data_IF_780112816703
#
_entry.id   IF_780112816703
#
_cell.length_a   1.000
_cell.length_b   1.000
_cell.length_c   1.000
_cell.angle_alpha   90.00
_cell.angle_beta   90.00
_cell.angle_gamma   90.00
#
_symmetry.space_group_name_H-M   'P 1'
#
loop_
_entity.id
_entity.type
_entity.pdbx_description
1 polymer ?
#
# COMPACT_ATOMS: atom_id res chain seq x y z
N UNK A 1 17.88 -3.44 28.43
CA UNK A 1 17.80 -3.13 26.82
C UNK A 1 17.80 -4.55 26.30
N UNK A 2 16.57 -5.07 26.09
CA UNK A 2 15.32 -5.35 24.90
C UNK A 2 16.35 -5.61 23.45
N UNK A 3 16.20 -6.50 22.73
CA UNK A 3 14.97 -7.60 22.51
C UNK A 3 15.07 -8.98 21.95
N UNK A 4 15.00 -10.29 22.37
CA UNK A 4 14.78 -11.09 21.53
C UNK A 4 13.55 -11.74 20.98
N UNK A 5 13.26 -11.48 20.13
CA UNK A 5 12.25 -12.32 19.43
C UNK A 5 12.26 -13.53 18.39
N UNK A 6 13.55 -14.39 19.58
CA UNK A 6 13.45 -15.68 18.67
C UNK A 6 13.02 -17.18 19.48
N UNK A 7 11.40 -17.09 19.55
CA UNK A 7 10.78 -18.45 19.79
C UNK A 7 9.12 -18.41 18.96
N UNK A 8 9.42 -19.19 17.75
CA UNK A 8 7.99 -19.86 17.71
C UNK A 8 7.99 -19.41 16.20
N UNK A 9 9.21 -20.74 15.90
CA UNK A 9 8.91 -21.71 14.59
C UNK A 9 8.54 -23.31 14.67
N UNK A 10 7.54 -23.66 15.34
CA UNK A 10 7.19 -25.00 15.27
C UNK A 10 5.84 -25.16 15.08
N UNK A 11 5.25 -26.24 14.14
CA UNK A 11 4.54 -26.37 13.96
C UNK A 11 3.43 -25.93 12.50
N UNK A 12 4.58 -26.70 11.21
CA UNK A 12 3.85 -26.89 10.29
C UNK A 12 4.09 -28.50 9.90
N UNK A 13 3.21 -29.18 9.98
CA UNK A 13 3.38 -30.70 9.85
C UNK A 13 1.67 -30.59 8.84
N UNK A 14 1.72 -31.09 7.80
CA UNK A 14 1.19 -31.98 7.13
C UNK A 14 -0.68 -32.90 7.63
N UNK A 15 -1.27 -32.04 6.49
CA UNK A 15 -2.25 -32.64 6.21
C UNK A 15 -3.03 -32.82 4.66
N UNK A 16 -2.31 -33.98 3.92
CA UNK A 16 -2.86 -34.37 3.04
C UNK A 16 -4.19 -34.94 2.35
N UNK A 17 -4.90 -35.06 1.55
CA UNK A 17 -5.97 -35.33 0.72
C UNK A 17 -6.96 -36.13 1.82
N UNK A 18 -7.83 -35.84 2.00
CA UNK A 18 -8.92 -36.56 2.39
C UNK A 18 -10.20 -36.96 1.12
N UNK A 19 -10.41 -37.88 0.31
CA UNK A 19 -11.09 -38.27 -0.50
C UNK A 19 -13.03 -37.94 -0.12
N UNK A 20 -13.46 -37.66 -0.96
CA UNK A 20 -14.91 -37.41 -0.15
C UNK A 20 -15.75 -39.13 -0.53
N UNK A 21 -16.51 -39.65 0.41
CA UNK A 21 -16.71 -41.07 -0.08
C UNK A 21 -18.79 -40.46 -0.61
N UNK A 22 -19.17 -40.72 -1.45
CA UNK A 22 -20.56 -40.72 -2.10
C UNK A 22 -21.25 -41.44 -1.30
N UNK A 23 -22.44 -41.44 -0.34
CA UNK A 23 -23.46 -41.88 -0.19
C UNK A 23 -24.86 -41.66 -0.66
N UNK A 24 -26.15 -42.44 -0.81
CA UNK A 24 -26.88 -41.73 -1.01
C UNK A 24 -27.81 -42.02 0.15
N UNK A 25 -28.93 -40.91 0.25
CA UNK A 25 -30.21 -41.27 1.05
C UNK A 25 -30.60 -40.26 2.06
N UNK A 26 -31.96 -39.35 1.48
CA UNK A 26 -32.70 -38.47 2.17
C UNK A 26 -33.02 -38.71 3.65
N UNK A 27 -34.04 -37.75 4.42
CA UNK A 27 -34.98 -36.92 3.96
C UNK A 27 -33.89 -35.39 4.84
N UNK A 28 -34.68 -34.50 4.63
CA UNK A 28 -35.14 -33.31 5.09
C UNK A 28 -34.57 -32.81 6.59
N UNK A 29 -34.09 -31.78 6.05
CA UNK A 29 -33.78 -30.67 7.29
C UNK A 29 -33.11 -29.06 6.79
N UNK A 30 -34.45 -28.54 6.10
CA UNK A 30 -34.03 -27.25 5.88
C UNK A 30 -33.40 -26.82 7.04
N UNK A 31 -32.49 -26.57 6.56
CA UNK A 31 -31.44 -25.06 8.00
C UNK A 31 -30.57 -24.50 7.07
N UNK A 32 -31.41 -23.23 6.26
CA UNK A 32 -30.51 -21.93 6.56
C UNK A 32 -29.38 -21.47 6.22
N UNK A 33 -29.25 -21.65 4.95
CA UNK A 33 -27.75 -20.86 4.16
C UNK A 33 -28.24 -20.01 2.79
N UNK A 34 -28.42 -20.74 1.92
CA UNK A 34 -29.40 -20.20 0.39
C UNK A 34 -30.42 -19.64 0.43
N UNK A 35 -30.85 -18.89 1.15
CA UNK A 35 -32.37 -18.01 1.17
C UNK A 35 -31.81 -16.65 0.85
N UNK A 36 -30.70 -16.15 1.26
CA UNK A 36 -30.24 -14.82 1.10
C UNK A 36 -30.13 -14.19 0.10
N UNK A 37 -29.74 -15.09 -1.42
CA UNK A 37 -29.83 -14.97 -2.83
C UNK A 37 -30.51 -15.05 -3.67
N UNK A 38 -32.09 -15.55 -2.81
CA UNK A 38 -32.95 -15.96 -3.99
C UNK A 38 -33.88 -14.61 -3.83
N UNK A 39 -34.57 -14.46 -5.29
CA UNK A 39 -35.58 -13.72 -5.22
C UNK A 39 -36.96 -13.49 -4.51
N UNK A 40 -37.18 -12.80 -4.01
CA UNK A 40 -38.67 -12.66 -3.08
C UNK A 40 -40.14 -13.63 -4.14
N UNK A 41 -40.17 -14.51 -3.73
CA UNK A 41 -41.39 -15.20 -4.54
C UNK A 41 -42.46 -15.07 -4.01
N UNK A 42 -42.84 -14.27 -2.66
CA UNK A 42 -43.95 -14.44 -2.20
C UNK A 42 -44.10 -12.58 -1.78
N UNK A 43 -45.97 -12.57 -1.88
CA UNK A 43 -46.42 -10.75 -1.88
C UNK A 43 -45.58 -10.34 -0.17
N UNK A 44 -45.51 -11.09 0.73
CA UNK A 44 -45.54 -10.69 2.06
C UNK A 44 -43.59 -10.63 2.18
N UNK A 45 -42.83 -11.55 0.91
CA UNK A 45 -41.72 -11.19 1.55
C UNK A 45 -40.85 -9.65 0.58
N UNK A 46 -42.22 -9.58 -0.65
CA UNK A 46 -41.85 -8.00 -1.09
C UNK A 46 -41.95 -7.09 -0.18
N UNK A 47 -43.15 -6.91 0.37
CA UNK A 47 -43.59 -5.78 1.35
C UNK A 47 -42.77 -5.83 3.31
N UNK A 48 -42.00 -7.25 3.12
CA UNK A 48 -40.39 -7.20 4.25
C UNK A 48 -39.61 -6.48 3.37
N UNK A 49 -39.66 -6.66 2.42
CA UNK A 49 -38.11 -5.58 1.72
C UNK A 49 -38.43 -4.15 1.78
N UNK A 50 -39.89 -4.25 1.13
CA UNK A 50 -40.16 -2.83 0.48
C UNK A 50 -40.15 -1.86 2.03
N UNK A 51 -40.76 -2.42 3.15
CA UNK A 51 -40.38 -2.05 4.56
C UNK A 51 -39.33 -1.50 4.72
N UNK A 52 -38.37 -2.78 4.70
CA UNK A 52 -36.96 -2.35 4.98
C UNK A 52 -36.21 -1.64 4.05
N UNK A 53 -36.31 -1.09 2.72
CA UNK A 53 -36.05 -0.42 1.97
C UNK A 53 -36.50 1.23 2.39
N UNK A 54 -37.66 1.43 2.85
CA UNK A 54 -38.40 2.57 2.94
C UNK A 54 -37.70 3.27 4.72
N UNK A 55 -36.79 2.11 5.64
CA UNK A 55 -36.70 2.18 6.44
C UNK A 55 -34.54 3.05 6.54
N UNK A 56 -34.26 2.47 5.26
CA UNK A 56 -32.86 3.12 4.55
C UNK A 56 -33.20 4.37 3.43
N UNK A 57 -33.77 5.23 4.20
CA UNK A 57 -32.98 6.88 3.50
C UNK A 57 -31.48 6.44 3.35
N UNK A 58 -31.35 6.25 2.00
CA UNK A 58 -30.43 6.30 1.09
C UNK A 58 -28.94 6.59 1.85
N UNK A 59 -28.37 5.65 3.06
CA UNK A 59 -26.83 5.45 3.39
C UNK A 59 -25.96 6.39 2.37
N UNK A 60 -25.43 7.31 2.02
CA UNK A 60 -24.68 7.76 0.80
C UNK A 60 -23.77 6.62 1.33
N UNK A 61 -23.71 6.41 -0.42
CA UNK A 61 -23.14 4.89 -0.14
C UNK A 61 -21.39 6.47 -0.37
N UNK A 62 -20.89 5.50 0.90
CA UNK A 62 -19.54 6.06 0.61
C UNK A 62 -18.49 5.83 -0.59
N UNK A 63 -18.25 6.44 -1.45
CA UNK A 63 -17.94 6.24 -2.61
C UNK A 63 -16.33 5.23 -1.97
N UNK A 64 -16.26 4.15 -2.10
CA UNK A 64 -14.93 3.78 -1.82
C UNK A 64 -13.63 4.19 -2.24
N UNK A 65 -13.03 4.64 -1.56
CA UNK A 65 -11.89 5.45 -2.21
C UNK A 65 -10.98 4.63 -3.35
N UNK A 66 -11.02 5.59 -4.23
CA UNK A 66 -10.19 4.95 -5.29
C UNK A 66 -8.76 4.11 -4.89
N UNK A 67 -8.73 2.45 -5.63
CA UNK A 67 -8.04 1.42 -5.53
C UNK A 67 -6.34 2.31 -5.58
N UNK A 68 -5.82 2.43 -4.36
CA UNK A 68 -4.79 2.88 -3.96
C UNK A 68 -4.48 4.35 -3.37
N UNK A 69 -5.24 4.82 -3.12
CA UNK A 69 -5.81 5.77 -2.12
C UNK A 69 -5.75 5.98 -0.30
N UNK A 70 -5.02 6.43 0.07
CA UNK A 70 -4.96 6.23 1.71
C UNK A 70 -5.92 7.03 2.09
N UNK A 71 -6.37 6.34 3.14
CA UNK A 71 -7.88 6.96 3.93
C UNK A 71 -7.16 7.34 5.14
N UNK A 72 -6.09 6.56 6.03
CA UNK A 72 -5.59 7.12 7.25
C UNK A 72 -4.80 8.39 7.03
N UNK A 73 -5.07 9.26 8.10
CA UNK A 73 -4.11 10.73 8.26
C UNK A 73 -2.89 9.80 8.09
N UNK A 74 -2.24 9.67 8.72
CA UNK A 74 -1.00 8.28 8.43
C UNK A 74 -0.18 8.35 7.34
N UNK A 75 -1.38 7.44 6.99
CA UNK A 75 -0.77 6.76 5.47
C UNK A 75 -1.13 8.13 4.18
N UNK A 76 -1.33 9.18 4.36
CA UNK A 76 -1.67 10.46 3.30
C UNK A 76 -0.72 11.14 3.81
N UNK A 77 -0.16 11.69 5.54
CA UNK A 77 1.52 12.17 5.59
C UNK A 77 2.49 11.52 5.04
N UNK A 78 2.68 10.54 5.48
CA UNK A 78 3.57 9.36 4.63
C UNK A 78 3.98 9.86 2.94
N UNK A 79 2.91 9.66 2.51
CA UNK A 79 2.84 10.13 0.97
C UNK A 79 3.69 11.06 0.48
N UNK A 80 2.82 11.84 1.69
CA UNK A 80 3.24 13.25 0.84
C UNK A 80 4.84 13.71 1.66
N UNK A 81 5.39 13.12 2.18
CA UNK A 81 6.62 13.10 2.74
C UNK A 81 7.13 12.41 1.95
N UNK A 82 7.27 11.19 1.32
CA UNK A 82 7.84 10.15 0.22
C UNK A 82 7.97 11.19 -1.29
N UNK A 83 6.55 11.85 -1.88
CA UNK A 83 6.57 12.59 -2.67
C UNK A 83 7.49 13.50 -2.59
N UNK A 84 7.91 14.51 -1.48
CA UNK A 84 8.73 15.59 -1.40
C UNK A 84 10.41 14.94 -1.62
N UNK A 85 10.43 13.49 -1.05
CA UNK A 85 11.63 12.88 -0.79
C UNK A 85 12.30 13.09 -2.27
N UNK A 86 10.48 12.19 -3.32
CA UNK A 86 11.33 11.73 -4.55
C UNK A 86 11.60 12.77 -5.60
N UNK A 87 11.07 14.12 -5.40
CA UNK A 87 10.94 15.69 -6.16
C UNK A 87 12.36 16.07 -5.87
N UNK A 88 13.34 15.71 -4.57
CA UNK A 88 14.56 16.21 -4.00
C UNK A 88 15.59 15.40 -4.71
N UNK A 89 15.20 14.47 -5.03
CA UNK A 89 16.02 12.84 -5.74
C UNK A 89 15.98 13.74 -7.09
N UNK A 90 15.02 13.73 -7.71
CA UNK A 90 15.07 14.16 -9.37
C UNK A 90 15.41 15.51 -9.44
N UNK A 91 15.69 16.89 -8.57
CA UNK A 91 16.10 18.18 -8.81
C UNK A 91 17.66 17.75 -8.64
N UNK A 92 18.20 16.77 -7.94
CA UNK A 92 19.28 16.67 -7.65
C UNK A 92 20.19 15.98 -8.82
N UNK A 93 19.04 14.83 -9.69
CA UNK A 93 19.92 14.11 -10.94
C UNK A 93 19.98 15.40 -11.96
N UNK A 94 18.97 16.36 -11.97
CA UNK A 94 19.30 17.71 -12.64
C UNK A 94 20.46 18.51 -12.71
N UNK A 95 21.13 18.22 -11.08
CA UNK A 95 22.25 19.33 -11.30
C UNK A 95 23.46 18.85 -11.15
N UNK A 96 23.52 17.29 -10.81
CA UNK A 96 24.58 16.29 -10.85
C UNK A 96 25.17 16.15 -11.48
N UNK A 97 26.37 16.01 -12.55
CA UNK A 97 26.49 15.01 -13.95
C UNK A 97 26.72 13.90 -13.83
N UNK A 98 25.78 12.89 -14.66
CA UNK A 98 26.03 11.38 -14.60
C UNK A 98 24.83 10.89 -13.56
N UNK A 99 23.95 11.20 -12.80
CA UNK A 99 23.24 10.98 -12.20
C UNK A 99 22.51 10.16 -12.66
N UNK A 100 21.74 10.53 -13.41
CA UNK A 100 20.59 9.69 -14.13
C UNK A 100 21.33 8.10 -14.46
N UNK A 101 22.11 7.98 -14.20
CA UNK A 101 22.71 6.07 -14.61
C UNK A 101 22.69 5.83 -13.55
N UNK A 102 22.68 6.39 -12.09
CA UNK A 102 22.84 5.40 -10.94
C UNK A 102 21.13 5.35 -10.58
N UNK A 103 21.05 4.04 -10.25
CA UNK A 103 19.61 3.27 -9.23
C UNK A 103 19.96 3.43 -8.33
N UNK A 104 20.71 2.84 -7.52
CA UNK A 104 20.76 3.59 -5.87
C UNK A 104 20.64 4.51 -5.68
N UNK A 105 19.79 4.55 -4.38
CA UNK A 105 19.85 5.93 -3.65
C UNK A 105 21.01 6.25 -3.13
N UNK A 106 22.09 5.13 -2.26
CA UNK A 106 23.30 5.55 -1.46
C UNK A 106 24.24 6.21 -2.55
N UNK A 107 24.44 5.58 -3.60
CA UNK A 107 25.36 5.76 -4.41
C UNK A 107 24.97 7.32 -5.22
N UNK A 108 23.56 7.64 -5.31
CA UNK A 108 23.32 8.95 -5.50
C UNK A 108 23.49 9.68 -5.31
N UNK A 109 23.50 9.63 -3.60
CA UNK A 109 24.19 10.76 -2.82
C UNK A 109 25.79 11.18 -2.55
N UNK A 110 26.03 10.06 -2.59
CA UNK A 110 27.51 9.80 -2.52
C UNK A 110 28.42 10.78 -3.69
N UNK A 111 28.19 10.35 -5.08
CA UNK A 111 28.21 11.37 -6.13
C UNK A 111 27.51 12.56 -5.87
N UNK A 112 26.49 12.93 -5.53
CA UNK A 112 26.67 14.13 -4.73
C UNK A 112 27.38 14.84 -4.04
N UNK A 113 28.13 14.30 -3.05
CA UNK A 113 28.82 14.78 -2.01
C UNK A 113 30.00 15.00 -2.54
N UNK A 114 30.94 14.07 -3.70
CA UNK A 114 32.01 14.32 -4.43
C UNK A 114 31.54 15.81 -5.33
N UNK A 115 30.99 15.66 -6.12
CA UNK A 115 30.44 16.71 -6.98
C UNK A 115 30.55 18.47 -6.41
N UNK A 116 29.87 18.18 -4.65
CA UNK A 116 30.10 19.66 -4.06
C UNK A 116 31.61 19.57 -3.35
N UNK A 117 32.14 18.24 -3.20
CA UNK A 117 33.83 18.42 -2.68
C UNK A 117 35.05 19.34 -4.00
N UNK A 118 34.34 18.84 -5.16
CA UNK A 118 35.11 19.48 -6.49
C UNK A 118 34.86 20.87 -6.57
N UNK A 119 33.71 20.85 -6.45
CA UNK A 119 32.65 22.55 -6.65
C UNK A 119 33.53 23.58 -6.02
N UNK A 120 33.56 23.23 -4.43
CA UNK A 120 34.02 23.71 -3.22
C UNK A 120 35.89 24.24 -3.68
N UNK A 121 36.50 23.41 -4.04
CA UNK A 121 38.04 23.26 -4.53
C UNK A 121 38.52 24.52 -5.81
N UNK A 122 37.41 24.17 -6.82
CA UNK A 122 37.00 24.73 -7.56
C UNK A 122 36.76 26.63 -7.56
N UNK A 123 35.92 26.47 -6.32
CA UNK A 123 35.62 28.30 -6.18
C UNK A 123 36.78 28.47 -5.51
N UNK A 124 37.66 28.29 -4.35
CA UNK A 124 38.44 28.35 -3.61
C UNK A 124 39.94 28.33 -4.50
N UNK A 125 40.13 27.57 -5.68
CA UNK A 125 41.30 28.12 -6.21
C UNK A 125 40.89 29.47 -7.04
N UNK A 126 39.78 29.25 -7.73
CA UNK A 126 39.94 30.71 -8.49
C UNK A 126 39.85 32.08 -7.73
N UNK A 127 38.93 31.78 -6.84
CA UNK A 127 39.14 32.98 -5.11
C UNK A 127 40.58 33.11 -5.42
N UNK A 128 41.78 32.01 -5.16
CA UNK A 128 42.82 32.25 -4.84
C UNK A 128 43.66 32.78 -5.89
N UNK A 129 42.85 32.89 -7.23
CA UNK A 129 44.30 33.21 -8.74
C UNK A 129 43.15 34.64 -8.93
N UNK A 130 42.19 34.95 -8.48
CA UNK A 130 41.74 36.74 -8.16
C UNK A 130 42.11 37.39 -7.72
N UNK A 131 43.07 37.08 -6.63
CA UNK A 131 43.87 37.78 -5.72
C UNK A 131 45.34 37.73 -6.25
N UNK A 132 45.44 37.76 -7.49
CA UNK A 132 46.88 38.34 -7.80
C UNK A 132 46.71 39.11 -8.01
N UNK A 133 48.05 40.47 -8.18
CA UNK A 133 48.18 41.96 -8.13
C UNK A 133 48.51 41.94 -9.59
#
# INVERSE_FOLDING_TARGET
MSSGWEESSLMSENMSGMKRPRDSSEPAAQNGLAHQFSLPKTSSEMAAIEKFLQFQDAVPCKIRAKRGCATHPRSIAERVRRTRISERIRKLQELVPNMDKQTNTADMLDLAVDYIKELQEQVKVRKSSSQLP
#
